data_IF_404749369228
#
_entry.id   IF_404749369228
#
_cell.length_a   1.000
_cell.length_b   1.000
_cell.length_c   1.000
_cell.angle_alpha   90.00
_cell.angle_beta   90.00
_cell.angle_gamma   90.00
#
_symmetry.space_group_name_H-M   'P 1'
#
loop_
_entity.id
_entity.type
_entity.pdbx_description
1 polymer ?
#
# COMPACT_ATOMS: atom_id res chain seq x y z
N UNK A 1 -24.77 30.59 -5.94
CA UNK A 1 -23.66 30.14 -4.95
C UNK A 1 -24.07 28.75 -4.16
N UNK A 2 -24.98 28.01 -4.48
CA UNK A 2 -25.12 26.67 -3.59
C UNK A 2 -24.73 25.42 -4.28
N UNK A 3 -24.21 25.78 -5.56
CA UNK A 3 -23.66 24.51 -6.39
C UNK A 3 -22.30 23.97 -6.27
N UNK A 4 -21.43 24.62 -5.13
CA UNK A 4 -20.15 24.49 -5.20
C UNK A 4 -20.07 24.14 -3.67
N UNK A 5 -20.95 24.03 -3.02
CA UNK A 5 -21.16 23.26 -1.61
C UNK A 5 -21.33 21.97 -1.85
N UNK A 6 -22.25 21.72 -2.76
CA UNK A 6 -22.38 19.83 -3.11
C UNK A 6 -21.03 19.29 -3.52
N UNK A 7 -20.74 19.84 -4.83
CA UNK A 7 -19.15 19.26 -5.03
C UNK A 7 -18.29 19.02 -4.11
N UNK A 8 -18.13 19.60 -3.37
CA UNK A 8 -17.05 19.01 -2.03
C UNK A 8 -17.44 18.22 -1.20
N UNK A 9 -18.64 17.81 -1.13
CA UNK A 9 -19.44 16.80 -0.27
C UNK A 9 -19.03 15.72 -0.91
N UNK A 10 -18.99 15.63 -2.23
CA UNK A 10 -18.82 14.33 -2.90
C UNK A 10 -17.60 13.76 -3.06
N UNK A 11 -16.71 14.61 -3.08
CA UNK A 11 -15.42 14.30 -3.05
C UNK A 11 -14.55 14.20 -1.66
N UNK A 12 -15.24 14.21 -0.49
CA UNK A 12 -14.78 13.84 0.59
C UNK A 12 -15.44 12.54 0.73
N UNK A 13 -16.45 12.31 0.21
CA UNK A 13 -17.21 10.83 0.41
C UNK A 13 -16.66 9.72 -0.65
N UNK A 14 -15.68 10.68 -1.48
CA UNK A 14 -15.32 9.35 -2.33
C UNK A 14 -13.88 8.45 -1.74
N UNK A 15 -13.32 9.63 -0.99
CA UNK A 15 -11.83 9.60 -0.29
C UNK A 15 -12.16 8.64 0.58
N UNK A 16 -13.58 8.73 1.22
CA UNK A 16 -13.25 7.55 2.20
C UNK A 16 -13.72 6.52 1.98
N UNK A 17 -14.57 6.30 0.67
CA UNK A 17 -14.85 4.65 0.19
C UNK A 17 -13.82 4.04 -1.02
N UNK A 18 -12.71 4.65 -1.43
CA UNK A 18 -11.17 4.49 -1.54
C UNK A 18 -10.51 3.74 -0.33
N UNK A 19 -10.63 3.82 0.36
CA UNK A 19 -9.88 3.85 1.77
C UNK A 19 -10.06 2.05 1.95
N UNK A 20 -11.24 1.65 1.56
CA UNK A 20 -11.77 0.33 1.55
C UNK A 20 -11.39 -1.08 0.49
N UNK A 21 -11.10 -0.37 -0.94
CA UNK A 21 -11.21 -1.30 -1.63
C UNK A 21 -9.81 -2.20 -1.54
N UNK A 22 -8.55 -2.11 -0.70
CA UNK A 22 -7.57 -2.81 -0.64
C UNK A 22 -7.84 -3.44 0.52
N UNK A 23 -8.67 -3.16 1.34
CA UNK A 23 -8.74 -4.22 2.54
C UNK A 23 -10.06 -4.95 2.12
N UNK A 24 -11.31 -4.72 1.25
CA UNK A 24 -12.30 -5.56 0.40
C UNK A 24 -11.35 -6.22 -0.53
N UNK A 25 -10.37 -6.27 -1.48
CA UNK A 25 -10.03 -7.27 -2.04
C UNK A 25 -9.38 -8.38 -1.15
N UNK A 26 -9.34 -8.31 0.00
CA UNK A 26 -8.38 -9.76 0.86
C UNK A 26 -9.86 -10.29 1.06
N UNK A 27 -11.15 -9.37 1.87
CA UNK A 27 -12.38 -9.89 2.28
C UNK A 27 -13.33 -10.04 1.53
N UNK A 28 -13.24 -10.28 0.38
CA UNK A 28 -14.14 -11.18 -1.19
C UNK A 28 -14.35 -12.60 -1.22
N UNK A 29 -13.35 -13.09 -0.22
CA UNK A 29 -13.40 -14.46 0.38
C UNK A 29 -14.40 -14.89 1.42
N UNK A 30 -14.71 -14.34 1.72
CA UNK A 30 -15.89 -14.44 2.88
C UNK A 30 -17.15 -14.61 3.07
N UNK A 31 -17.92 -14.45 2.31
CA UNK A 31 -19.17 -14.82 1.48
C UNK A 31 -19.86 -16.14 1.27
N UNK A 32 -20.00 -17.12 2.80
CA UNK A 32 -21.49 -18.07 2.79
C UNK A 32 -20.66 -19.54 2.69
N UNK A 33 -20.31 -19.77 4.20
CA UNK A 33 -20.35 -21.31 4.30
C UNK A 33 -20.68 -21.54 5.87
N UNK A 34 -21.69 -21.59 6.69
CA UNK A 34 -22.11 -21.89 7.76
C UNK A 34 -21.10 -23.25 8.27
N UNK A 35 -20.41 -23.04 9.86
CA UNK A 35 -20.15 -24.64 10.26
C UNK A 35 -19.01 -24.65 10.62
N UNK A 36 -18.53 -24.06 11.34
CA UNK A 36 -17.25 -23.78 12.67
C UNK A 36 -16.07 -24.48 11.90
N UNK A 37 -14.59 -24.40 11.88
CA UNK A 37 -13.81 -24.92 11.90
C UNK A 37 -12.47 -24.18 11.98
N UNK A 38 -11.54 -24.38 13.02
CA UNK A 38 -10.89 -23.45 13.82
C UNK A 38 -9.51 -22.27 12.97
N UNK A 39 -9.42 -21.38 12.63
CA UNK A 39 -8.77 -20.73 12.21
C UNK A 39 -6.97 -21.30 12.60
N UNK A 40 -6.97 -21.25 10.97
CA UNK A 40 -5.49 -21.02 10.83
C UNK A 40 -4.86 -19.24 9.75
N UNK A 41 -3.96 -18.77 10.50
CA UNK A 41 -3.43 -17.87 10.12
C UNK A 41 -2.84 -17.48 8.63
N UNK A 42 -3.73 -16.97 7.74
CA UNK A 42 -2.87 -16.76 6.46
C UNK A 42 -1.82 -16.08 6.48
N UNK A 43 -0.77 -16.41 6.26
CA UNK A 43 0.66 -16.40 6.06
C UNK A 43 0.92 -16.27 4.74
N UNK A 44 0.79 -14.82 4.16
CA UNK A 44 1.57 -14.06 3.09
C UNK A 44 2.92 -13.63 3.32
N UNK A 45 3.55 -15.00 2.76
CA UNK A 45 5.04 -14.59 2.50
C UNK A 45 5.45 -14.02 1.44
N UNK A 46 6.10 -12.55 1.63
CA UNK A 46 6.20 -11.53 0.45
C UNK A 46 7.53 -11.98 0.01
N UNK A 47 7.55 -13.11 -0.94
CA UNK A 47 9.20 -12.98 -1.55
C UNK A 47 9.18 -12.03 -2.53
N UNK A 48 10.39 -11.72 -2.72
CA UNK A 48 10.81 -10.56 -3.62
C UNK A 48 11.43 -11.74 -4.92
N UNK A 49 10.45 -11.39 -5.70
CA UNK A 49 10.24 -11.93 -7.10
C UNK A 49 9.31 -13.63 -7.17
N UNK A 50 8.79 -13.19 -8.26
CA UNK A 50 7.65 -14.54 -8.85
C UNK A 50 7.16 -15.40 -8.13
N UNK A 51 5.40 -15.07 -7.91
CA UNK A 51 4.73 -16.06 -7.24
C UNK A 51 4.12 -15.48 -6.29
N UNK A 52 3.11 -15.37 -5.88
CA UNK A 52 2.67 -14.72 -4.55
C UNK A 52 1.24 -16.52 -4.44
N UNK A 53 1.65 -17.21 -3.70
CA UNK A 53 1.13 -18.29 -3.43
C UNK A 53 -0.14 -18.05 -2.48
N UNK A 54 -1.37 -17.75 -2.58
CA UNK A 54 -2.72 -18.12 -1.61
C UNK A 54 -3.12 -19.31 -1.12
N UNK A 55 -2.47 -19.55 -0.36
CA UNK A 55 -3.60 -20.65 0.01
C UNK A 55 -4.62 -20.42 0.99
N UNK A 56 -5.71 -20.88 0.73
CA UNK A 56 -6.90 -20.81 0.98
C UNK A 56 -7.67 -21.95 1.72
N UNK A 57 -7.18 -22.06 3.25
CA UNK A 57 -7.53 -23.47 3.71
C UNK A 57 -8.93 -23.42 4.42
N UNK A 58 -10.10 -23.86 3.81
CA UNK A 58 -11.23 -23.78 4.17
C UNK A 58 -12.05 -25.00 3.93
N UNK A 59 -12.22 -25.67 4.21
CA UNK A 59 -13.16 -27.29 4.44
C UNK A 59 -12.03 -28.51 3.56
N UNK A 60 -13.15 -29.54 3.80
CA UNK A 60 -12.41 -30.92 3.70
C UNK A 60 -12.39 -30.82 2.40
N UNK A 61 -11.81 -30.05 1.41
CA UNK A 61 -11.32 -30.06 0.22
C UNK A 61 -9.93 -29.54 -0.43
N UNK A 62 -9.46 -30.28 -1.25
CA UNK A 62 -8.08 -30.43 -1.24
C UNK A 62 -8.00 -28.61 -1.34
N UNK A 63 -6.96 -27.66 -1.08
CA UNK A 63 -6.44 -26.45 -0.86
C UNK A 63 -5.99 -26.07 -2.39
N UNK A 64 -7.03 -25.27 -3.12
CA UNK A 64 -7.07 -24.23 -4.30
C UNK A 64 -6.08 -23.32 -3.90
N UNK A 65 -4.73 -23.70 -4.72
CA UNK A 65 -3.51 -23.07 -4.87
C UNK A 65 -3.64 -22.38 -6.20
N UNK A 66 -4.15 -20.88 -6.35
CA UNK A 66 -3.66 -20.12 -6.96
C UNK A 66 -2.65 -19.41 -7.62
N UNK A 67 -1.98 -19.85 -8.27
CA UNK A 67 -0.74 -18.63 -8.75
C UNK A 67 -1.21 -17.67 -9.53
N UNK A 68 -0.40 -16.55 -9.06
CA UNK A 68 -0.52 -15.43 -9.11
C UNK A 68 0.55 -14.81 -9.89
N UNK A 69 0.83 -14.83 -11.05
CA UNK A 69 1.80 -13.99 -12.42
C UNK A 69 2.67 -13.09 -11.49
N UNK A 70 1.70 -12.19 -11.36
CA UNK A 70 1.82 -10.76 -10.97
C UNK A 70 1.42 -9.59 -11.93
N UNK A 71 0.93 -8.61 -11.57
CA UNK A 71 1.03 -7.52 -12.81
C UNK A 71 2.38 -6.83 -12.78
N UNK A 72 2.37 -6.57 -13.95
CA UNK A 72 3.55 -6.16 -14.14
C UNK A 72 2.78 -4.30 -14.52
N UNK A 73 3.76 -3.63 -13.32
CA UNK A 73 3.30 -2.02 -13.66
C UNK A 73 4.08 -1.15 -14.05
N UNK A 74 3.77 -0.48 -15.33
CA UNK A 74 4.58 0.49 -15.84
C UNK A 74 4.73 1.94 -15.13
N UNK A 75 5.51 2.25 -14.09
CA UNK A 75 5.70 3.64 -14.06
C UNK A 75 4.87 5.04 -14.71
N UNK A 76 4.38 5.25 -13.34
CA UNK A 76 3.28 7.06 -14.46
C UNK A 76 4.62 7.84 -15.18
N UNK A 77 4.09 8.41 -16.17
CA UNK A 77 4.79 9.58 -16.69
C UNK A 77 4.63 10.51 -15.69
N UNK A 78 6.09 11.28 -15.67
CA UNK A 78 6.45 11.82 -14.77
C UNK A 78 7.03 11.70 -14.02
N UNK A 79 6.99 10.40 -13.03
CA UNK A 79 8.10 10.14 -12.06
C UNK A 79 9.22 10.01 -13.11
N UNK A 80 10.41 9.68 -11.62
CA UNK A 80 12.06 9.09 -12.20
C UNK A 80 11.64 8.21 -12.57
N UNK A 81 12.54 7.50 -13.81
CA UNK A 81 12.68 6.43 -14.57
C UNK A 81 14.13 5.60 -14.07
N UNK A 82 14.86 6.33 -13.04
CA UNK A 82 15.95 5.71 -12.62
C UNK A 82 15.21 4.66 -11.19
N UNK A 83 15.92 3.85 -10.79
CA UNK A 83 15.74 2.84 -8.93
C UNK A 83 15.91 4.11 -8.43
N UNK A 84 14.87 4.01 -7.22
CA UNK A 84 14.41 4.85 -5.73
C UNK A 84 15.47 4.69 -5.31
N UNK A 85 16.10 5.85 -4.69
CA UNK A 85 17.27 5.88 -3.61
C UNK A 85 16.94 4.84 -2.39
N UNK A 86 15.41 5.06 -2.14
CA UNK A 86 15.07 4.16 -1.24
C UNK A 86 13.36 3.79 -1.29
N UNK A 87 12.92 2.65 -0.81
CA UNK A 87 11.84 1.73 -0.58
C UNK A 87 11.47 1.85 1.02
N UNK A 88 10.73 2.19 1.69
CA UNK A 88 10.86 1.44 3.12
C UNK A 88 9.44 2.26 3.88
N UNK A 89 8.93 1.47 4.90
CA UNK A 89 7.73 1.58 5.78
C UNK A 89 7.95 2.85 6.30
N UNK A 90 6.78 3.86 6.59
CA UNK A 90 6.52 4.78 7.26
C UNK A 90 6.21 4.46 9.13
N UNK A 91 7.56 4.89 9.54
CA UNK A 91 7.92 5.09 10.89
C UNK A 91 7.39 5.93 11.80
N UNK A 92 7.63 7.10 11.52
CA UNK A 92 7.42 8.15 11.84
C UNK A 92 7.85 9.72 11.17
N UNK A 93 7.47 10.78 11.57
CA UNK A 93 8.09 12.21 11.10
C UNK A 93 8.91 13.23 12.39
N UNK A 94 9.64 13.87 12.48
CA UNK A 94 10.03 14.84 13.11
C UNK A 94 10.03 16.36 11.82
N UNK A 95 9.10 16.83 12.60
CA UNK A 95 9.64 18.55 11.17
C UNK A 95 9.29 18.75 9.70
N UNK A 96 10.26 18.42 9.28
CA UNK A 96 9.99 18.50 7.91
C UNK A 96 11.37 16.94 7.50
N UNK A 97 11.27 16.14 8.26
CA UNK A 97 11.73 14.37 8.15
C UNK A 97 11.03 13.66 8.53
N UNK A 98 10.63 12.48 7.33
CA UNK A 98 10.45 11.11 7.72
C UNK A 98 11.37 10.45 8.07
N UNK A 99 11.29 9.10 8.80
CA UNK A 99 11.64 8.40 8.57
C UNK A 99 11.16 7.28 8.74
N UNK A 100 12.09 6.68 7.78
CA UNK A 100 11.24 4.88 6.84
C UNK A 100 12.16 3.90 7.59
N UNK A 101 11.56 2.69 7.92
CA UNK A 101 12.30 1.60 8.36
C UNK A 101 12.37 1.36 6.64
N UNK A 102 13.34 0.37 6.83
CA UNK A 102 13.95 -0.46 5.19
C UNK A 102 14.94 -1.76 5.27
N UNK A 103 14.45 -2.75 6.48
CA UNK A 103 15.01 -3.85 6.71
C UNK A 103 13.86 -4.74 6.56
N UNK A 104 13.53 -5.48 7.47
CA UNK A 104 12.47 -6.49 7.31
C UNK A 104 11.71 -5.93 7.35
N UNK A 105 10.74 -6.01 6.68
CA UNK A 105 9.38 -5.43 7.00
C UNK A 105 8.01 -6.66 6.88
N UNK A 106 7.90 -6.64 8.30
CA UNK A 106 6.46 -7.59 8.86
C UNK A 106 5.21 -7.21 8.57
N UNK A 107 4.40 -7.71 7.91
CA UNK A 107 2.67 -7.19 8.12
C UNK A 107 2.03 -8.67 8.48
N UNK A 108 1.30 -8.25 9.62
CA UNK A 108 0.53 -9.32 10.17
C UNK A 108 -0.97 -8.78 9.74
N UNK A 109 -1.61 -9.20 9.23
CA UNK A 109 -3.23 -9.13 8.80
C UNK A 109 -4.54 -9.91 10.08
N UNK A 110 -5.17 -9.65 10.81
CA UNK A 110 -5.68 -10.29 11.28
C UNK A 110 -7.20 -9.93 11.24
N UNK A 111 -7.96 -11.13 10.59
CA UNK A 111 -9.60 -11.09 10.13
C UNK A 111 -10.31 -11.35 11.51
N UNK A 112 -11.10 -10.77 11.67
CA UNK A 112 -11.54 -10.41 13.42
C UNK A 112 -13.27 -10.91 12.87
N UNK A 113 -13.47 -12.05 13.44
CA UNK A 113 -14.56 -13.20 13.31
C UNK A 113 -15.52 -11.96 13.94
N UNK A 114 -16.94 -12.21 13.05
CA UNK A 114 -18.42 -11.71 13.39
C UNK A 114 -18.67 -10.25 12.54
N UNK A 115 -17.78 -10.13 11.27
CA UNK A 115 -18.08 -8.99 10.40
C UNK A 115 -17.51 -7.91 11.02
N UNK A 116 -16.51 -7.81 11.90
CA UNK A 116 -15.38 -6.86 12.19
C UNK A 116 -14.50 -6.96 11.39
N UNK A 117 -14.04 -5.29 11.22
CA UNK A 117 -12.77 -4.97 10.03
C UNK A 117 -11.79 -5.79 10.31
N UNK A 118 -11.33 -6.36 9.35
CA UNK A 118 -9.51 -6.69 9.71
C UNK A 118 -8.85 -6.07 9.91
N UNK A 119 -7.65 -6.03 10.81
CA UNK A 119 -6.78 -5.21 11.13
C UNK A 119 -5.97 -5.32 10.52
N UNK A 120 -5.00 -4.39 10.00
CA UNK A 120 -3.33 -4.47 9.33
C UNK A 120 -2.58 -3.91 9.90
N UNK A 121 -1.46 -5.01 11.11
CA UNK A 121 -0.17 -4.23 11.81
C UNK A 121 0.97 -4.51 10.65
N UNK A 122 2.01 -3.25 10.68
CA UNK A 122 3.21 -3.60 9.74
C UNK A 122 4.31 -3.07 11.42
N UNK A 123 5.14 -3.47 10.77
CA UNK A 123 6.61 -3.55 11.51
C UNK A 123 7.90 -3.41 10.51
N UNK A 124 8.90 -2.64 10.93
CA UNK A 124 9.67 -2.67 10.14
C UNK A 124 11.33 -3.06 11.17
N UNK A 125 11.78 -3.97 11.17
CA UNK A 125 13.19 -4.19 11.81
C UNK A 125 14.43 -3.72 10.90
N UNK A 126 15.65 -3.36 11.97
CA UNK A 126 16.75 -3.17 11.03
C UNK A 126 17.05 -1.23 10.79
N UNK A 127 17.79 -0.99 9.35
CA UNK A 127 18.10 0.75 9.60
C UNK A 127 17.02 1.49 9.49
N UNK A 128 17.30 2.60 9.60
CA UNK A 128 16.18 3.60 9.81
C UNK A 128 16.75 4.93 8.79
N UNK A 129 16.26 5.16 7.53
CA UNK A 129 16.72 5.97 6.73
C UNK A 129 15.53 7.28 6.97
N UNK A 130 16.32 8.12 6.86
CA UNK A 130 15.58 9.98 7.18
C UNK A 130 15.35 10.65 5.84
N UNK A 131 14.26 11.16 5.64
CA UNK A 131 14.45 11.76 4.88
C UNK A 131 13.32 12.47 4.45
N UNK A 132 14.31 14.13 4.31
CA UNK A 132 14.04 15.32 4.48
C UNK A 132 13.08 15.73 3.34
N UNK A 133 12.17 16.77 3.54
CA UNK A 133 11.40 17.15 2.27
C UNK A 133 11.05 18.65 2.72
N UNK A 134 11.79 19.19 1.90
CA UNK A 134 11.27 20.19 1.36
C UNK A 134 10.29 21.27 0.42
N UNK A 135 10.54 22.70 -0.18
CA UNK A 135 9.45 22.73 -1.16
C UNK A 135 9.54 22.42 -2.24
N UNK A 136 10.67 22.30 -2.55
CA UNK A 136 10.87 21.51 -3.87
C UNK A 136 10.29 20.16 -3.86
N UNK A 137 10.22 19.20 -2.80
CA UNK A 137 9.82 17.64 -3.19
C UNK A 137 8.38 17.66 -3.56
N UNK A 138 8.53 16.71 -4.70
CA UNK A 138 6.76 16.72 -5.47
C UNK A 138 6.64 15.46 -4.55
N UNK A 139 5.27 15.41 -4.12
CA UNK A 139 4.84 14.59 -3.16
C UNK A 139 3.57 13.53 -4.16
N UNK A 140 3.35 12.41 -4.46
CA UNK A 140 2.37 11.71 -5.04
C UNK A 140 1.51 10.84 -4.30
N UNK A 141 0.58 10.88 -4.62
CA UNK A 141 -0.72 9.39 -3.92
C UNK A 141 -0.35 8.50 -5.23
N UNK A 142 0.08 6.74 -5.39
CA UNK A 142 -0.35 5.63 -5.94
C UNK A 142 -1.78 5.49 -5.95
N UNK A 143 -2.74 5.65 -6.94
CA UNK A 143 -3.68 5.12 -6.62
C UNK A 143 -4.33 4.19 -7.55
N UNK A 144 -3.01 3.72 -8.03
CA UNK A 144 -3.27 2.58 -9.34
C UNK A 144 -3.84 0.96 -8.71
N UNK A 145 -5.13 0.77 -9.25
CA UNK A 145 -5.94 0.05 -8.66
C UNK A 145 -5.30 -1.40 -9.81
N UNK A 146 -5.27 -2.58 -9.15
CA UNK A 146 -4.77 -3.55 -9.58
C UNK A 146 -5.34 -4.34 -9.87
N UNK A 147 -5.88 -5.02 -10.87
CA UNK A 147 -7.61 -6.29 -10.92
C UNK A 147 -6.77 -7.69 -10.05
N UNK A 148 -7.70 -8.50 -9.68
CA UNK A 148 -7.36 -9.85 -9.78
C UNK A 148 -7.09 -10.38 -11.07
N UNK A 149 -7.56 -10.14 -12.29
CA UNK A 149 -7.34 -10.55 -13.85
C UNK A 149 -6.05 -9.98 -13.82
N UNK A 150 -5.77 -8.62 -13.61
CA UNK A 150 -4.04 -8.49 -13.96
C UNK A 150 -2.91 -9.28 -13.37
N UNK A 151 -3.27 -9.70 -11.49
CA UNK A 151 -2.49 -10.26 -10.75
C UNK A 151 -2.15 -12.10 -11.25
N UNK A 152 -3.17 -12.63 -11.84
CA UNK A 152 -3.43 -13.72 -12.08
C UNK A 152 -3.09 -13.85 -13.46
N UNK A 153 -3.25 -13.18 -14.60
CA UNK A 153 -2.80 -13.46 -15.96
C UNK A 153 -1.46 -12.64 -15.95
N UNK A 154 -1.17 -12.15 -15.00
CA UNK A 154 0.10 -10.98 -14.97
C UNK A 154 0.20 -9.97 -16.24
N UNK A 155 -0.81 -9.14 -16.58
CA UNK A 155 -1.14 -8.29 -17.27
C UNK A 155 -0.13 -6.86 -16.80
N UNK A 156 -0.53 -5.88 -17.89
CA UNK A 156 0.48 -4.79 -17.81
C UNK A 156 -0.56 -3.46 -16.92
N UNK A 157 -0.02 -3.02 -16.25
CA UNK A 157 -0.73 -2.24 -15.88
C UNK A 157 -0.08 -0.91 -15.49
N UNK A 158 -1.05 0.03 -15.84
CA UNK A 158 -0.69 1.73 -16.24
C UNK A 158 -0.28 2.30 -14.67
N UNK A 159 0.79 2.75 -14.03
CA UNK A 159 0.46 3.17 -12.51
C UNK A 159 -0.02 4.90 -12.80
N UNK A 160 -0.66 4.89 -12.14
CA UNK A 160 -1.49 6.13 -12.17
C UNK A 160 -0.81 6.82 -10.69
N UNK A 161 -0.89 7.95 -10.63
CA UNK A 161 -0.16 9.09 -9.52
C UNK A 161 -1.16 10.32 -9.50
N UNK A 162 -1.37 10.53 -8.08
CA UNK A 162 -2.15 12.22 -7.79
C UNK A 162 -1.29 12.59 -7.13
N UNK A 163 -0.88 14.52 -7.70
CA UNK A 163 -0.51 14.86 -6.84
C UNK A 163 -0.41 15.45 -5.66
N UNK A 164 -0.14 15.49 -4.18
CA UNK A 164 -0.08 15.67 -2.79
C UNK A 164 0.02 17.61 -2.82
N UNK A 165 -0.68 18.23 -2.81
CA UNK A 165 -0.40 19.72 -2.42
C UNK A 165 0.90 19.59 -1.23
N UNK A 166 0.86 19.14 -0.17
CA UNK A 166 2.09 18.99 1.00
C UNK A 166 2.31 18.09 2.06
N UNK A 167 3.17 17.87 2.37
CA UNK A 167 3.75 16.93 3.52
C UNK A 167 2.80 16.20 4.53
N UNK A 168 1.78 17.71 4.92
CA UNK A 168 0.82 17.76 5.81
C UNK A 168 -0.41 16.60 5.32
N UNK A 169 -0.80 16.93 3.97
CA UNK A 169 -1.38 16.47 3.56
C UNK A 169 -1.20 14.87 3.34
N UNK A 170 0.13 14.18 2.66
CA UNK A 170 0.55 13.16 2.93
C UNK A 170 0.42 12.92 4.23
N UNK A 171 0.29 13.34 5.11
CA UNK A 171 0.59 12.69 6.57
C UNK A 171 -0.88 12.22 7.25
N UNK A 172 -2.04 12.98 6.51
CA UNK A 172 -3.35 12.93 7.03
C UNK A 172 -3.37 11.53 6.00
N UNK A 173 -3.19 11.14 4.61
CA UNK A 173 -3.27 9.97 4.41
C UNK A 173 -2.68 8.90 5.04
N UNK A 174 -1.46 8.98 5.30
CA UNK A 174 -0.48 7.87 5.57
C UNK A 174 -0.43 6.96 6.55
N UNK A 175 -0.60 5.68 7.30
CA UNK A 175 -0.59 4.62 7.90
C UNK A 175 0.73 4.52 8.27
N UNK A 176 0.78 3.31 9.41
CA UNK A 176 1.88 2.88 9.60
C UNK A 176 2.17 1.54 9.24
N UNK A 177 0.88 1.29 8.06
CA UNK A 177 1.29 0.24 7.00
C UNK A 177 1.93 0.27 5.86
N UNK A 178 1.85 1.71 5.68
CA UNK A 178 2.06 2.30 4.32
C UNK A 178 3.76 2.11 3.96
N UNK A 179 3.73 1.83 2.14
CA UNK A 179 5.21 2.31 2.50
C UNK A 179 5.46 2.83 1.01
N UNK A 180 6.81 4.08 1.36
CA UNK A 180 6.93 5.40 0.37
C UNK A 180 7.95 4.84 -0.60
N UNK A 181 8.22 5.02 -1.47
CA UNK A 181 9.30 5.35 -2.50
C UNK A 181 9.95 6.64 -3.15
N UNK A 182 11.05 6.91 -2.77
CA UNK A 182 11.57 8.13 -2.56
C UNK A 182 12.62 7.90 -3.64
N UNK A 183 12.67 9.65 -4.13
CA UNK A 183 14.01 9.67 -5.01
C UNK A 183 14.80 11.03 -4.76
N UNK A 184 15.37 10.73 -4.59
CA UNK A 184 16.21 12.12 -3.67
C UNK A 184 17.81 12.27 -4.12
N UNK A 185 18.82 12.94 -3.25
CA UNK A 185 20.27 13.04 -2.85
C UNK A 185 20.18 12.41 -1.75
N UNK A 186 20.91 10.89 -1.77
CA UNK A 186 21.81 9.96 -0.77
C UNK A 186 22.73 10.72 -0.08
N UNK A 187 22.79 10.65 1.13
CA UNK A 187 24.16 10.87 1.99
C UNK A 187 24.32 10.34 3.33
N UNK A 188 24.86 8.74 3.16
CA UNK A 188 24.55 8.29 3.92
C UNK A 188 23.13 7.86 4.40
N UNK A 189 22.13 7.73 5.76
CA UNK A 189 21.23 7.13 6.27
C UNK A 189 20.04 8.23 5.92
N UNK A 190 20.44 9.72 5.39
CA UNK A 190 19.80 10.16 4.82
C UNK A 190 19.87 11.21 3.78
N UNK A 191 18.26 11.19 3.22
CA UNK A 191 17.93 11.67 1.39
C UNK A 191 17.35 12.64 1.73
N UNK A 192 17.73 13.94 0.87
CA UNK A 192 17.14 14.91 0.78
C UNK A 192 15.55 14.38 -0.53
N UNK A 193 14.85 14.51 -0.53
CA UNK A 193 13.58 14.06 -1.51
C UNK A 193 13.69 14.99 -2.37
N UNK A 194 13.29 14.28 -3.81
CA UNK A 194 13.12 15.34 -4.59
C UNK A 194 11.45 14.53 -5.32
N UNK A 195 11.29 13.35 -4.68
CA UNK A 195 10.24 13.23 -5.08
C UNK A 195 9.95 11.68 -4.22
N UNK A 196 8.71 11.71 -3.82
CA UNK A 196 7.86 11.28 -2.60
C UNK A 196 6.25 10.20 -3.52
N UNK A 197 6.52 8.79 -3.28
CA UNK A 197 5.70 8.49 -4.15
C UNK A 197 5.11 7.76 -2.44
N UNK A 198 3.91 7.63 -2.04
CA UNK A 198 3.56 6.92 -0.97
C UNK A 198 1.99 6.05 -1.58
N UNK A 199 1.91 5.16 -0.88
CA UNK A 199 1.05 3.86 -1.42
C UNK A 199 0.43 3.44 0.06
N UNK A 200 -0.96 3.55 -0.42
CA UNK A 200 -1.85 2.88 1.32
C UNK A 200 -2.02 1.44 0.27
#
# INVERSE_FOLDING_TARGET
MNQQIEMLQLISSRRQMLRWGLAAAVVALAGMVNGGCMMQPVQTAQSSGGGRVVQIGGGSGAPQMFELKGARVTPAPGLPTGEPDVIGLYLRREDQSIFLGTGEIQMRVTLSEGGQQPAAEASASGPTVEVVVNRNTEIYMDVTEISLEARRDGLEVQQLVEPLDSLNTLLESVNKTDTLTVWGNRSGDRIIARVIVYRP
#
